data_IF_680419483132
#
_entry.id   IF_680419483132
#
_cell.length_a   1.000
_cell.length_b   1.000
_cell.length_c   1.000
_cell.angle_alpha   90.00
_cell.angle_beta   90.00
_cell.angle_gamma   90.00
#
_symmetry.space_group_name_H-M   'P 1'
#
loop_
_entity.id
_entity.type
_entity.pdbx_description
1 polymer ?
#
# COMPACT_ATOMS: atom_id res chain seq x y z
N UNK A 1 -57.37 36.01 -6.30
CA UNK A 1 -56.17 35.66 -7.26
C UNK A 1 -55.29 36.30 -6.34
N UNK A 2 -55.19 35.70 -4.91
CA UNK A 2 -54.32 36.16 -4.34
C UNK A 2 -53.01 35.26 -4.15
N UNK A 3 -53.90 33.98 -4.11
CA UNK A 3 -53.17 32.48 -3.85
C UNK A 3 -52.30 31.89 -4.89
N UNK A 4 -52.61 32.22 -6.61
CA UNK A 4 -51.68 32.18 -7.26
C UNK A 4 -50.32 33.12 -7.26
N UNK A 5 -50.22 34.30 -6.97
CA UNK A 5 -49.12 34.76 -7.22
C UNK A 5 -48.25 34.69 -5.86
N UNK A 6 -48.82 33.88 -4.46
CA UNK A 6 -47.94 33.55 -3.45
C UNK A 6 -47.12 31.99 -4.02
N UNK A 7 -47.39 31.31 -4.57
CA UNK A 7 -46.56 29.67 -4.96
C UNK A 7 -45.74 30.26 -6.31
N UNK A 8 -45.87 31.10 -7.13
CA UNK A 8 -44.88 31.44 -8.00
C UNK A 8 -43.46 31.94 -7.40
N UNK A 9 -44.08 32.68 -6.76
CA UNK A 9 -42.81 33.39 -5.62
C UNK A 9 -41.58 32.45 -4.91
N UNK A 10 -42.51 31.29 -4.40
CA UNK A 10 -41.40 29.95 -3.65
C UNK A 10 -41.18 29.38 -4.97
N UNK A 11 -41.52 28.70 -5.97
CA UNK A 11 -41.13 28.69 -6.97
C UNK A 11 -39.26 29.08 -7.63
N UNK A 12 -39.97 30.78 -7.55
CA UNK A 12 -38.92 30.93 -8.19
C UNK A 12 -37.70 31.02 -7.22
N UNK A 13 -38.02 31.80 -5.83
CA UNK A 13 -36.76 30.98 -4.42
C UNK A 13 -36.41 29.77 -4.56
N UNK A 14 -36.75 28.95 -5.16
CA UNK A 14 -36.19 27.03 -5.10
C UNK A 14 -35.21 27.22 -6.49
N UNK A 15 -35.46 27.54 -7.69
CA UNK A 15 -35.15 27.59 -8.81
C UNK A 15 -34.35 28.62 -9.07
N UNK A 16 -33.69 29.71 -8.06
CA UNK A 16 -32.83 30.39 -7.76
C UNK A 16 -31.64 29.96 -6.72
N UNK A 17 -31.79 29.14 -5.74
CA UNK A 17 -30.98 28.57 -4.84
C UNK A 17 -30.60 27.52 -5.53
N UNK A 18 -31.38 26.61 -6.54
CA UNK A 18 -30.71 25.40 -6.97
C UNK A 18 -29.58 26.32 -8.21
N UNK A 19 -29.94 27.29 -8.97
CA UNK A 19 -29.00 28.27 -10.08
C UNK A 19 -27.69 28.40 -9.56
N UNK A 20 -27.95 28.98 -7.98
CA UNK A 20 -26.69 29.13 -7.33
C UNK A 20 -26.42 28.13 -6.77
N UNK A 21 -27.11 27.11 -6.39
CA UNK A 21 -25.86 25.51 -5.97
C UNK A 21 -25.31 24.83 -7.03
N UNK A 22 -25.47 24.87 -8.41
CA UNK A 22 -25.33 24.61 -9.56
C UNK A 22 -23.94 25.43 -10.13
N UNK A 23 -24.09 26.88 -9.88
CA UNK A 23 -23.26 28.43 -10.57
C UNK A 23 -21.69 27.76 -9.22
N UNK A 24 -22.36 27.88 -7.46
CA UNK A 24 -21.20 27.24 -7.00
C UNK A 24 -20.87 26.01 -7.11
N UNK A 25 -21.00 24.73 -7.64
CA UNK A 25 -20.46 23.67 -8.14
C UNK A 25 -19.78 23.77 -9.44
N UNK A 26 -20.04 24.42 -10.37
CA UNK A 26 -19.12 25.06 -11.58
C UNK A 26 -18.25 25.75 -10.96
N UNK A 27 -18.19 26.88 -10.10
CA UNK A 27 -17.53 27.69 -9.96
C UNK A 27 -16.50 26.76 -8.79
N UNK A 28 -16.48 26.09 -8.06
CA UNK A 28 -15.98 24.83 -7.44
C UNK A 28 -15.34 23.83 -7.87
N UNK A 29 -15.44 23.04 -9.00
CA UNK A 29 -15.56 22.45 -10.48
C UNK A 29 -14.35 22.77 -11.31
N UNK A 30 -14.64 23.93 -11.40
CA UNK A 30 -13.38 25.50 -12.70
C UNK A 30 -12.63 25.54 -11.65
N UNK A 31 -12.54 26.14 -10.42
CA UNK A 31 -11.61 26.36 -9.06
C UNK A 31 -10.27 25.07 -9.30
N UNK A 32 -10.95 24.23 -9.38
CA UNK A 32 -10.74 22.91 -9.06
C UNK A 32 -9.42 22.16 -10.27
N UNK A 33 -10.67 22.16 -11.26
CA UNK A 33 -9.59 22.18 -12.59
C UNK A 33 -8.45 22.90 -12.88
N UNK A 34 -8.33 24.65 -12.36
CA UNK A 34 -7.39 25.22 -12.27
C UNK A 34 -6.53 25.15 -11.26
N UNK A 35 -6.55 24.66 -10.34
CA UNK A 35 -5.73 23.66 -9.39
C UNK A 35 -5.10 22.58 -9.75
N UNK A 36 -5.77 21.74 -10.35
CA UNK A 36 -5.14 20.49 -10.65
C UNK A 36 -3.84 20.84 -12.09
N UNK A 37 -4.44 21.72 -13.32
CA UNK A 37 -3.91 22.14 -14.10
C UNK A 37 -2.84 22.62 -13.87
N UNK A 38 -2.51 23.86 -12.58
CA UNK A 38 -1.19 24.42 -11.99
C UNK A 38 -0.27 23.30 -11.40
N UNK A 39 -1.10 22.47 -11.11
CA UNK A 39 -0.16 20.97 -10.39
C UNK A 39 0.43 20.48 -11.16
N UNK A 40 -0.15 20.11 -12.57
CA UNK A 40 0.11 19.37 -13.65
C UNK A 40 1.14 19.81 -14.41
N UNK A 41 1.41 21.41 -14.56
CA UNK A 41 2.38 22.04 -14.73
C UNK A 41 3.56 22.20 -13.94
N UNK A 42 3.53 22.02 -12.86
CA UNK A 42 4.63 22.34 -11.54
C UNK A 42 5.04 20.64 -12.30
N UNK A 43 4.81 19.75 -12.18
CA UNK A 43 5.00 17.91 -12.67
C UNK A 43 5.78 18.06 -13.43
N UNK A 44 5.50 19.15 -14.81
CA UNK A 44 5.63 18.55 -16.72
C UNK A 44 6.94 19.54 -16.15
N UNK A 45 7.41 21.14 -15.53
CA UNK A 45 8.27 22.38 -15.49
C UNK A 45 9.42 21.85 -14.77
N UNK A 46 9.41 20.99 -13.44
CA UNK A 46 10.26 20.39 -12.57
C UNK A 46 10.12 21.85 -11.30
N UNK A 47 9.18 22.18 -11.38
CA UNK A 47 9.63 23.78 -10.47
C UNK A 47 8.52 23.14 -9.29
N UNK A 48 8.96 23.90 -8.01
CA UNK A 48 8.36 23.86 -6.66
C UNK A 48 8.59 22.21 -6.05
N UNK A 49 9.98 21.71 -6.73
CA UNK A 49 9.95 20.30 -6.04
C UNK A 49 10.42 20.33 -4.78
N UNK A 50 9.90 19.44 -4.01
CA UNK A 50 10.64 19.34 -2.75
C UNK A 50 12.06 18.36 -3.05
N UNK A 51 13.02 19.30 -2.13
CA UNK A 51 14.27 18.59 -2.57
C UNK A 51 14.69 17.12 -1.79
N UNK A 52 15.31 15.80 -2.43
CA UNK A 52 15.28 15.22 -1.55
C UNK A 52 16.09 15.29 -1.05
N UNK A 53 15.98 14.33 0.59
CA UNK A 53 16.96 14.55 1.46
C UNK A 53 18.14 13.90 1.50
N UNK A 54 18.91 14.53 2.06
CA UNK A 54 20.77 13.44 1.96
C UNK A 54 20.89 13.02 3.06
N UNK A 55 21.06 11.97 3.90
CA UNK A 55 21.42 11.44 5.42
C UNK A 55 22.43 10.88 5.03
N UNK A 56 23.39 10.64 5.92
CA UNK A 56 24.45 9.97 5.80
C UNK A 56 24.45 8.53 6.39
N UNK A 57 24.07 7.79 5.51
CA UNK A 57 24.41 6.20 6.06
C UNK A 57 24.98 5.85 7.42
N UNK A 58 24.84 4.99 8.62
CA UNK A 58 25.26 4.19 9.45
C UNK A 58 25.96 3.06 9.24
N UNK A 59 27.38 2.93 8.85
CA UNK A 59 28.15 1.60 8.63
C UNK A 59 27.35 0.44 9.83
N UNK A 60 26.90 -0.11 9.24
CA UNK A 60 25.75 -1.59 9.72
C UNK A 60 25.93 -1.93 8.93
N UNK A 61 26.88 -3.86 9.31
CA UNK A 61 26.12 -4.62 8.72
C UNK A 61 25.83 -6.25 9.53
N UNK A 62 25.81 -7.54 9.16
CA UNK A 62 25.39 -8.53 10.15
C UNK A 62 24.28 -8.55 10.88
N UNK A 63 24.36 -9.10 11.73
CA UNK A 63 22.98 -9.18 12.44
C UNK A 63 23.01 -7.86 13.88
N UNK A 64 21.82 -7.17 13.77
CA UNK A 64 21.73 -6.01 14.72
C UNK A 64 20.16 -5.75 15.11
N UNK A 65 20.01 -4.87 15.81
CA UNK A 65 18.72 -4.65 16.07
C UNK A 65 18.75 -2.67 16.23
N UNK A 66 17.37 -2.38 15.69
CA UNK A 66 17.33 -0.60 15.96
C UNK A 66 15.85 -0.75 16.22
N UNK A 67 16.32 0.77 16.75
CA UNK A 67 14.69 1.96 16.72
C UNK A 67 14.34 2.54 15.30
N UNK A 68 13.48 2.08 14.37
CA UNK A 68 12.86 3.20 13.40
C UNK A 68 11.70 4.06 13.99
N UNK A 69 11.93 5.25 13.59
CA UNK A 69 10.62 6.61 14.05
C UNK A 69 10.17 6.66 12.69
N UNK A 70 8.84 7.05 12.88
CA UNK A 70 8.06 7.14 11.83
C UNK A 70 6.33 7.91 12.58
N UNK A 71 6.27 8.68 11.33
CA UNK A 71 4.79 8.88 11.29
C UNK A 71 3.54 8.03 11.24
N UNK A 72 2.57 8.15 12.81
CA UNK A 72 1.35 7.11 12.65
C UNK A 72 0.42 7.28 11.98
N UNK A 73 -0.08 6.95 10.68
CA UNK A 73 -1.10 6.94 9.97
C UNK A 73 -2.56 7.49 11.27
N UNK A 74 -2.96 8.24 11.17
CA UNK A 74 -4.14 8.15 11.51
C UNK A 74 -4.04 8.39 12.65
N UNK A 75 -3.07 9.06 14.16
CA UNK A 75 -2.98 9.70 14.82
C UNK A 75 -3.44 11.23 14.77
N UNK A 76 -4.09 11.71 15.79
CA UNK A 76 -3.93 13.19 16.08
C UNK A 76 -2.45 14.06 15.76
N UNK A 77 -2.49 14.95 14.85
CA UNK A 77 -1.04 15.45 14.85
C UNK A 77 0.01 15.07 14.70
N UNK A 78 -0.45 13.33 13.41
CA UNK A 78 1.10 13.29 12.80
C UNK A 78 1.65 12.67 14.29
N UNK A 79 1.32 11.76 15.11
CA UNK A 79 1.68 10.93 16.23
C UNK A 79 3.17 10.70 15.73
N UNK A 80 4.11 11.27 15.68
CA UNK A 80 5.47 10.29 15.86
C UNK A 80 5.73 9.03 16.64
N UNK A 81 5.84 7.66 16.41
CA UNK A 81 5.97 6.68 16.87
C UNK A 81 7.33 5.89 16.59
N UNK A 82 7.60 4.74 17.16
CA UNK A 82 8.79 4.08 17.22
C UNK A 82 8.46 2.56 17.33
N UNK A 83 9.04 2.05 16.45
CA UNK A 83 9.27 0.49 16.95
C UNK A 83 10.64 0.02 16.68
N UNK A 84 11.02 -1.11 17.46
CA UNK A 84 12.25 -1.90 17.61
C UNK A 84 12.17 -3.05 16.42
N UNK A 85 13.06 -3.15 15.49
CA UNK A 85 13.10 -3.86 14.18
C UNK A 85 14.49 -4.59 13.96
N UNK A 86 14.18 -5.64 13.80
CA UNK A 86 15.76 -6.64 13.53
C UNK A 86 16.54 -6.58 12.05
N UNK A 87 17.62 -6.63 11.72
CA UNK A 87 18.11 -6.87 10.62
C UNK A 87 18.97 -7.80 10.62
N UNK A 88 19.14 -8.94 9.63
CA UNK A 88 20.37 -9.88 9.48
C UNK A 88 20.34 -9.42 7.87
N UNK A 89 21.95 -9.58 7.46
CA UNK A 89 22.38 -9.36 6.19
C UNK A 89 22.14 -11.29 5.62
N UNK A 90 21.93 -12.10 6.69
CA UNK A 90 22.66 -13.22 6.31
C UNK A 90 21.32 -13.77 5.77
N UNK A 91 19.96 -13.53 6.23
CA UNK A 91 18.96 -13.09 5.68
C UNK A 91 18.43 -13.90 4.30
N UNK A 92 19.38 -13.23 3.46
CA UNK A 92 18.87 -12.65 1.73
C UNK A 92 20.28 -13.97 1.37
N UNK A 93 20.88 -14.96 2.08
CA UNK A 93 21.53 -16.26 1.64
C UNK A 93 20.67 -17.23 2.04
N UNK A 94 19.73 -17.45 2.80
CA UNK A 94 18.66 -18.71 2.99
C UNK A 94 17.72 -18.91 1.48
N UNK A 95 16.64 -19.68 2.09
CA UNK A 95 15.82 -19.96 0.79
C UNK A 95 14.90 -18.90 1.39
N UNK A 96 14.85 -18.09 -0.47
CA UNK A 96 13.39 -17.25 -0.50
C UNK A 96 12.36 -17.69 0.05
N UNK A 97 12.04 -18.87 -0.05
CA UNK A 97 10.89 -19.91 0.19
C UNK A 97 10.26 -19.79 1.27
N UNK A 98 11.48 -19.68 2.37
CA UNK A 98 11.11 -19.97 3.83
C UNK A 98 10.83 -18.85 4.54
N UNK A 99 9.76 -18.43 5.14
CA UNK A 99 9.25 -17.62 5.37
C UNK A 99 10.14 -16.54 7.24
N UNK A 100 10.16 -15.43 7.15
CA UNK A 100 11.43 -14.50 8.11
C UNK A 100 9.84 -13.86 8.80
N UNK A 101 10.21 -14.65 10.22
CA UNK A 101 9.00 -13.50 10.51
C UNK A 101 9.30 -11.98 11.61
N UNK A 102 10.84 -12.19 11.48
CA UNK A 102 11.35 -10.77 11.84
C UNK A 102 11.61 -10.00 10.75
N UNK A 103 12.18 -10.83 9.27
CA UNK A 103 12.18 -9.84 8.00
C UNK A 103 10.99 -9.63 7.85
N UNK A 104 9.52 -9.82 8.07
CA UNK A 104 8.33 -9.62 7.82
C UNK A 104 7.91 -8.63 8.88
N UNK A 105 8.43 -8.40 10.09
CA UNK A 105 8.12 -7.21 11.04
C UNK A 105 8.67 -6.17 10.19
N UNK A 106 10.10 -6.53 10.35
CA UNK A 106 11.59 -5.20 9.84
C UNK A 106 9.81 -4.69 8.57
N UNK A 107 9.79 -5.43 7.31
CA UNK A 107 8.93 -4.87 6.52
C UNK A 107 7.90 -4.76 7.12
N UNK A 108 7.02 -4.49 7.33
CA UNK A 108 5.58 -3.68 8.03
C UNK A 108 6.12 -2.25 8.54
N UNK A 109 7.03 -2.08 9.27
CA UNK A 109 7.53 -1.16 9.91
C UNK A 109 7.70 0.09 8.71
N UNK A 110 8.88 -0.54 7.88
CA UNK A 110 8.61 0.18 6.75
C UNK A 110 8.01 0.36 5.86
N UNK A 111 7.17 -0.51 5.81
CA UNK A 111 5.74 -0.30 4.91
C UNK A 111 4.71 1.17 5.26
N UNK A 112 5.05 1.30 6.61
CA UNK A 112 4.26 2.37 7.28
C UNK A 112 5.40 3.30 7.45
N UNK A 113 6.68 3.22 7.41
CA UNK A 113 7.59 4.33 7.35
C UNK A 113 7.17 4.85 5.54
N UNK A 114 7.39 3.93 4.65
CA UNK A 114 7.12 4.60 2.83
C UNK A 114 5.69 5.50 3.40
N UNK A 115 4.29 4.97 4.22
CA UNK A 115 3.56 5.65 4.36
C UNK A 115 3.83 7.37 4.75
N UNK A 116 4.41 7.07 5.75
CA UNK A 116 4.91 8.22 6.61
C UNK A 116 5.34 8.99 5.84
N UNK A 117 6.40 8.82 4.71
CA UNK A 117 7.58 9.59 4.27
C UNK A 117 6.93 10.68 3.41
N UNK A 118 5.34 10.65 2.90
CA UNK A 118 5.12 11.44 1.89
C UNK A 118 4.78 12.89 2.97
N UNK A 119 4.43 12.74 4.07
CA UNK A 119 4.46 14.14 4.93
C UNK A 119 5.54 15.07 4.48
N UNK A 120 6.90 14.41 4.59
CA UNK A 120 8.81 15.07 4.52
C UNK A 120 8.01 16.05 3.13
N UNK A 121 7.41 15.41 1.89
CA UNK A 121 7.07 16.18 0.71
C UNK A 121 6.34 16.77 0.27
N UNK A 122 5.53 17.28 1.05
CA UNK A 122 4.33 18.47 1.27
C UNK A 122 4.92 19.78 1.46
N UNK A 123 4.54 20.75 0.55
CA UNK A 123 5.36 22.05 0.38
C UNK A 123 4.99 22.41 1.75
N UNK A 124 5.98 22.72 2.14
CA UNK A 124 6.32 23.71 3.74
C UNK A 124 5.93 23.04 4.89
N UNK A 125 6.12 21.44 4.83
CA UNK A 125 6.33 20.21 6.30
C UNK A 125 7.30 20.69 6.53
N UNK A 126 7.57 20.64 7.94
CA UNK A 126 8.35 20.30 8.74
C UNK A 126 8.63 18.81 9.07
N UNK A 127 8.22 17.94 8.66
CA UNK A 127 8.17 16.48 8.92
C UNK A 127 9.53 16.11 8.54
N UNK A 128 9.81 14.63 9.24
CA UNK A 128 11.05 14.34 9.23
C UNK A 128 11.34 13.38 7.73
N UNK A 129 12.55 13.22 7.18
CA UNK A 129 12.71 12.00 5.91
C UNK A 129 12.38 10.99 6.56
N UNK A 130 11.50 10.42 6.79
CA UNK A 130 11.75 8.63 7.63
C UNK A 130 11.68 7.64 6.99
N UNK A 131 11.50 7.70 6.03
CA UNK A 131 12.52 6.60 4.64
C UNK A 131 14.11 6.74 4.82
N UNK A 132 14.33 8.15 4.66
CA UNK A 132 15.94 8.15 4.41
C UNK A 132 16.44 7.69 6.10
N UNK A 133 15.89 8.19 7.15
CA UNK A 133 16.50 7.93 8.26
C UNK A 133 16.21 6.41 8.40
N UNK A 134 15.49 5.54 8.40
CA UNK A 134 15.18 4.62 8.43
C UNK A 134 16.12 3.52 8.30
N UNK A 135 16.42 3.86 6.54
CA UNK A 135 17.34 2.88 5.72
C UNK A 135 19.05 3.38 6.20
N UNK A 136 19.35 4.54 6.28
CA UNK A 136 20.30 5.21 6.74
C UNK A 136 20.63 4.27 8.40
N UNK A 137 19.42 4.36 9.12
CA UNK A 137 20.13 3.29 10.57
C UNK A 137 20.45 1.92 9.89
N UNK A 138 19.73 1.04 8.95
CA UNK A 138 19.70 -0.10 8.40
C UNK A 138 20.77 -0.12 7.78
N UNK A 139 21.63 0.53 7.51
CA UNK A 139 22.71 0.70 7.02
C UNK A 139 23.01 0.65 5.31
N UNK A 140 21.82 1.47 4.58
CA UNK A 140 21.84 0.84 3.35
C UNK A 140 22.58 2.30 2.79
N UNK A 141 23.38 2.38 1.59
CA UNK A 141 24.36 3.03 1.56
C UNK A 141 24.21 4.27 0.43
N UNK A 142 22.63 3.79 -0.33
CA UNK A 142 22.37 4.56 -1.43
C UNK A 142 20.60 4.39 -0.88
N UNK A 143 20.10 5.58 -0.93
CA UNK A 143 18.58 5.43 -0.63
C UNK A 143 18.00 6.79 -1.56
N UNK A 144 16.80 6.41 -2.53
CA UNK A 144 16.24 7.46 -3.37
C UNK A 144 14.55 7.31 -3.20
N UNK A 145 14.25 8.36 -2.37
CA UNK A 145 12.60 8.70 -2.40
C UNK A 145 12.41 10.01 -3.27
N UNK A 146 13.02 9.66 -4.07
CA UNK A 146 12.55 10.77 -5.27
C UNK A 146 11.28 11.03 -6.09
N UNK A 147 10.56 9.74 -5.92
CA UNK A 147 9.38 9.15 -6.92
C UNK A 147 8.14 9.61 -5.86
N UNK A 148 7.98 10.26 -4.69
CA UNK A 148 7.34 10.56 -3.88
C UNK A 148 7.30 12.60 -4.17
N UNK A 149 8.08 13.27 -4.90
CA UNK A 149 7.85 14.48 -5.42
C UNK A 149 6.60 14.54 -6.75
N UNK A 150 5.51 15.38 -6.07
CA UNK A 150 5.21 15.54 -6.62
C UNK A 150 3.42 14.43 -6.57
N UNK A 151 3.91 13.52 -5.44
CA UNK A 151 2.59 12.09 -5.48
C UNK A 151 2.02 12.46 -3.98
N UNK A 152 2.69 13.50 -3.49
CA UNK A 152 2.38 13.50 -1.49
C UNK A 152 1.42 14.51 -0.99
N UNK A 153 0.58 15.39 -2.07
CA UNK A 153 -0.50 15.97 -1.68
C UNK A 153 -1.47 15.05 -1.95
N UNK A 154 -3.19 15.59 -1.34
CA UNK A 154 -4.02 14.91 -1.82
C UNK A 154 -4.24 15.27 -2.89
N UNK A 155 -4.02 16.39 -3.70
CA UNK A 155 -4.62 16.68 -4.74
C UNK A 155 -3.49 16.06 -5.81
N UNK A 156 -2.75 15.38 -5.56
CA UNK A 156 -1.22 15.07 -6.70
C UNK A 156 -2.41 13.34 -7.07
N UNK A 157 -2.75 12.62 -5.93
CA UNK A 157 -3.23 11.40 -6.03
C UNK A 157 -5.08 11.60 -6.65
N UNK A 158 -5.77 12.84 -6.86
CA UNK A 158 -6.80 12.85 -7.46
C UNK A 158 -6.26 12.90 -8.88
N UNK A 159 -5.36 13.94 -9.15
CA UNK A 159 -4.49 13.88 -10.15
C UNK A 159 -4.32 12.82 -11.34
N UNK A 160 -3.52 11.95 -10.43
CA UNK A 160 -3.21 10.56 -11.25
C UNK A 160 -4.02 9.89 -11.34
N UNK A 161 -4.83 9.62 -10.53
CA UNK A 161 -6.63 8.66 -11.40
C UNK A 161 -7.36 9.80 -12.05
N UNK A 162 -7.32 10.73 -12.54
CA UNK A 162 -8.23 11.87 -13.94
C UNK A 162 -7.15 11.60 -15.02
N UNK A 163 -5.72 11.42 -15.32
CA UNK A 163 -5.07 11.43 -16.40
C UNK A 163 -4.49 10.18 -16.80
N UNK A 164 -5.17 8.67 -15.73
CA UNK A 164 -4.91 7.53 -16.31
C UNK A 164 -3.29 7.42 -15.77
N UNK A 165 -2.67 8.19 -15.12
CA UNK A 165 -1.07 7.86 -14.30
C UNK A 165 -1.34 7.31 -12.91
N UNK A 166 -1.65 6.97 -12.44
CA UNK A 166 -2.04 6.40 -11.18
C UNK A 166 -0.60 6.03 -10.48
N UNK A 167 0.41 6.54 -10.33
CA UNK A 167 1.61 5.97 -10.15
C UNK A 167 1.90 6.64 -8.52
N UNK A 168 2.04 5.05 -7.63
CA UNK A 168 2.61 4.63 -6.23
C UNK A 168 4.09 5.76 -6.40
N UNK A 169 4.20 6.06 -5.11
CA UNK A 169 5.38 6.34 -4.50
C UNK A 169 6.00 5.24 -3.94
N UNK A 170 7.45 5.12 -4.01
CA UNK A 170 8.15 4.04 -3.49
C UNK A 170 9.22 4.76 -2.94
N UNK A 171 9.93 3.70 -2.13
CA UNK A 171 11.75 4.31 -1.92
C UNK A 171 12.53 2.91 -1.98
N UNK A 172 13.58 3.29 -3.06
CA UNK A 172 14.46 2.15 -3.19
C UNK A 172 15.68 2.73 -2.70
N UNK A 173 15.89 1.41 -1.48
CA UNK A 173 17.53 1.41 -0.80
C UNK A 173 18.47 0.01 -1.77
N UNK A 174 20.04 0.69 -1.35
CA UNK A 174 20.79 -0.37 -1.74
C UNK A 174 21.98 -0.18 -0.51
N UNK A 175 21.87 -1.65 -0.34
CA UNK A 175 23.24 -2.43 0.71
C UNK A 175 23.99 -3.48 -0.05
N UNK A 176 25.12 -3.43 0.05
CA UNK A 176 25.93 -4.61 0.21
C UNK A 176 26.11 -5.79 1.29
N UNK A 177 25.52 -6.87 1.17
CA UNK A 177 25.21 -7.86 2.18
C UNK A 177 26.25 -8.94 2.33
N UNK A 178 26.57 -9.49 3.25
CA UNK A 178 27.57 -10.53 3.21
C UNK A 178 27.33 -11.68 4.43
N UNK A 179 27.42 -12.82 3.53
CA UNK A 179 27.08 -13.82 4.16
C UNK A 179 27.89 -14.47 5.44
N UNK A 180 27.74 -14.11 6.43
CA UNK A 180 28.86 -14.35 7.43
C UNK A 180 29.32 -15.71 7.95
N UNK A 181 28.63 -16.54 7.05
CA UNK A 181 29.58 -18.45 7.34
C UNK A 181 30.06 -18.03 6.05
N UNK A 182 30.03 -18.04 4.05
CA UNK A 182 30.83 -17.69 3.24
C UNK A 182 31.73 -17.04 3.00
N UNK A 183 31.40 -15.99 3.66
CA UNK A 183 31.54 -14.10 2.73
C UNK A 183 31.80 -13.82 1.38
N UNK A 184 30.69 -14.40 0.72
CA UNK A 184 29.51 -14.07 -0.66
C UNK A 184 29.03 -13.04 0.08
N UNK A 185 28.97 -11.77 -1.31
CA UNK A 185 28.47 -10.55 -1.42
C UNK A 185 27.37 -10.82 -2.18
N UNK A 186 26.03 -9.66 -1.89
CA UNK A 186 25.41 -9.71 -3.09
C UNK A 186 24.99 -8.08 -2.72
N UNK A 187 24.67 -7.28 -3.73
CA UNK A 187 23.83 -6.17 -3.78
C UNK A 187 22.52 -6.49 -3.33
N UNK A 188 21.82 -5.99 -2.80
CA UNK A 188 20.62 -6.09 -1.66
C UNK A 188 19.76 -4.76 -2.38
N UNK A 189 18.85 -4.77 -3.00
CA UNK A 189 18.03 -3.34 -3.41
C UNK A 189 16.51 -3.91 -3.06
N UNK A 190 16.16 -2.96 -1.90
CA UNK A 190 14.88 -3.05 -1.53
C UNK A 190 14.11 -2.14 -2.04
N UNK A 191 13.07 -2.50 -2.24
CA UNK A 191 11.69 -1.43 -2.85
C UNK A 191 10.67 -1.54 -1.90
N UNK A 192 10.31 -0.03 -1.16
CA UNK A 192 8.80 0.01 -0.12
C UNK A 192 8.31 0.59 -1.38
N UNK A 193 6.86 0.59 -1.32
CA UNK A 193 6.13 1.03 -2.21
C UNK A 193 4.89 1.50 -0.84
N UNK A 194 4.06 2.75 -1.54
CA UNK A 194 3.79 2.71 -0.54
C UNK A 194 1.72 2.83 -0.66
N UNK A 195 1.46 2.89 0.08
CA UNK A 195 0.03 2.69 0.27
C UNK A 195 -1.00 3.79 -0.09
N UNK A 196 -2.05 3.70 0.01
CA UNK A 196 -3.29 4.81 0.27
C UNK A 196 -3.71 5.45 1.38
N UNK A 197 -4.28 6.64 1.63
CA UNK A 197 -4.41 7.30 2.82
C UNK A 197 -5.67 6.70 3.60
N UNK A 198 -6.03 5.84 3.99
CA UNK A 198 -7.15 5.30 4.28
C UNK A 198 -8.54 5.18 3.70
N UNK A 199 -9.31 5.65 3.87
CA UNK A 199 -10.45 5.40 2.69
C UNK A 199 -10.55 5.71 1.84
N UNK A 200 -9.53 6.54 1.08
CA UNK A 200 -9.48 6.97 0.04
C UNK A 200 -9.24 5.23 -0.99
N UNK A 201 -9.41 4.43 -0.89
CA UNK A 201 -9.31 2.99 -1.21
C UNK A 201 -10.96 3.07 -2.10
N UNK A 202 -11.82 3.36 -1.09
CA UNK A 202 -13.64 3.56 -1.73
C UNK A 202 -13.33 4.77 -2.59
N UNK A 203 -12.44 5.59 -2.60
CA UNK A 203 -12.84 7.14 -3.71
C UNK A 203 -11.84 6.06 -5.03
N UNK A 204 -10.42 5.39 -4.53
CA UNK A 204 -10.22 4.42 -6.07
C UNK A 204 -11.00 4.13 -6.63
N UNK A 205 -11.33 3.11 -5.71
CA UNK A 205 -12.37 2.10 -6.72
C UNK A 205 -13.46 2.79 -7.46
N UNK A 206 -14.07 4.50 -6.67
CA UNK A 206 -15.22 4.85 -7.79
C UNK A 206 -14.59 5.95 -8.85
N UNK A 207 -13.33 6.13 -8.69
CA UNK A 207 -13.04 7.17 -9.99
C UNK A 207 -12.05 6.11 -10.96
N UNK A 208 -12.05 4.99 -10.78
CA UNK A 208 -11.41 4.03 -11.59
C UNK A 208 -12.86 3.53 -12.66
N UNK A 209 -13.90 3.04 -11.93
CA UNK A 209 -15.34 2.96 -12.57
C UNK A 209 -15.85 4.72 -13.40
N UNK A 210 -15.17 5.23 -13.07
CA UNK A 210 -15.58 6.65 -13.98
C UNK A 210 -14.66 6.88 -15.03
N UNK A 211 -13.39 6.83 -14.92
CA UNK A 211 -12.49 7.29 -16.33
C UNK A 211 -12.81 5.52 -16.96
N UNK A 212 -13.43 4.79 -16.72
CA UNK A 212 -13.76 3.86 -17.63
C UNK A 212 -12.17 2.64 -17.95
N UNK A 213 -11.20 2.53 -17.02
CA UNK A 213 -10.16 2.12 -17.59
C UNK A 213 -10.53 1.13 -16.73
N UNK A 214 -11.33 0.38 -16.82
CA UNK A 214 -11.71 -1.39 -17.36
C UNK A 214 -11.32 -1.49 -18.37
N UNK A 215 -10.16 -2.44 -18.68
CA UNK A 215 -9.36 -3.05 -19.78
C UNK A 215 -10.36 -4.10 -20.37
N UNK A 216 -10.61 -3.09 -21.34
CA UNK A 216 -11.10 -3.83 -23.14
C UNK A 216 -9.83 -4.96 -23.10
N UNK A 217 -10.10 -6.29 -22.68
CA UNK A 217 -9.01 -6.99 -22.69
C UNK A 217 -9.02 -7.89 -21.94
N UNK A 218 -8.24 -9.68 -22.61
CA UNK A 218 -8.27 -10.71 -21.41
C UNK A 218 -6.94 -10.12 -20.97
N UNK A 219 -6.72 -8.99 -19.78
CA UNK A 219 -5.81 -8.58 -19.03
C UNK A 219 -6.01 -9.13 -17.43
N UNK A 220 -5.03 -10.48 -16.93
CA UNK A 220 -5.42 -11.13 -16.07
C UNK A 220 -5.08 -10.24 -14.75
N UNK A 221 -4.54 -9.34 -15.05
CA UNK A 221 -3.96 -8.24 -13.70
C UNK A 221 -4.99 -6.58 -13.54
N UNK A 222 -4.83 -6.50 -12.38
CA UNK A 222 -5.14 -5.34 -12.10
C UNK A 222 -4.67 -3.74 -12.68
N UNK A 223 -5.09 -3.61 -13.72
CA UNK A 223 -4.44 -2.52 -14.82
C UNK A 223 -3.58 -1.07 -13.88
N UNK A 224 -4.27 -0.75 -12.96
CA UNK A 224 -3.61 0.43 -12.12
C UNK A 224 -2.12 0.31 -11.64
N UNK A 225 -2.75 -1.12 -10.93
CA UNK A 225 -1.46 -1.55 -10.35
C UNK A 225 0.13 -2.47 -11.42
N UNK A 226 -0.80 -2.74 -12.25
CA UNK A 226 0.20 -3.41 -13.05
C UNK A 226 0.95 -2.14 -14.03
N UNK A 227 0.64 -1.14 -14.68
CA UNK A 227 1.02 0.31 -14.65
C UNK A 227 1.87 1.18 -13.60
N UNK A 228 1.86 1.13 -12.42
CA UNK A 228 2.39 1.60 -11.07
C UNK A 228 4.00 0.27 -10.92
N UNK A 229 3.18 -0.94 -11.26
CA UNK A 229 4.58 -2.04 -10.99
C UNK A 229 6.10 -1.41 -12.51
N UNK A 230 5.39 -1.60 -13.71
CA UNK A 230 5.88 -1.41 -14.64
C UNK A 230 6.92 -0.06 -14.37
N UNK A 231 6.39 0.89 -13.74
CA UNK A 231 7.33 1.88 -13.50
C UNK A 231 8.70 1.53 -12.82
N UNK A 232 8.21 1.11 -11.30
CA UNK A 232 9.87 0.46 -10.81
C UNK A 232 10.20 -0.34 -11.90
N UNK A 233 9.47 -1.56 -12.41
CA UNK A 233 10.45 -2.15 -13.12
C UNK A 233 11.12 -1.69 -14.03
N UNK A 234 11.01 -0.25 -14.71
CA UNK A 234 12.16 0.34 -15.50
C UNK A 234 13.01 1.32 -14.46
N UNK A 235 12.60 1.61 -13.89
CA UNK A 235 13.92 2.46 -12.70
C UNK A 235 14.86 1.05 -11.97
N UNK A 236 14.18 0.47 -11.92
CA UNK A 236 15.64 -0.75 -11.72
C UNK A 236 16.17 -1.53 -12.47
N UNK A 237 15.57 -1.57 -13.69
CA UNK A 237 16.57 -2.19 -15.04
C UNK A 237 17.39 -0.83 -15.68
N UNK A 238 16.65 0.43 -15.50
CA UNK A 238 18.29 0.94 -15.75
C UNK A 238 19.38 1.48 -14.89
N UNK A 239 18.82 1.09 -13.40
CA UNK A 239 19.83 1.28 -12.15
C UNK A 239 20.49 -0.51 -12.65
N UNK A 240 20.07 -1.58 -12.24
CA UNK A 240 21.05 -2.45 -12.99
C UNK A 240 21.55 -2.65 -14.18
N UNK A 241 21.27 -1.71 -15.14
CA UNK A 241 22.64 -1.81 -16.21
C UNK A 241 23.43 -1.08 -16.05
N UNK A 242 23.55 -0.22 -15.16
CA UNK A 242 24.84 0.77 -14.79
C UNK A 242 25.42 -0.60 -13.66
N UNK A 243 25.46 -1.29 -13.21
CA UNK A 243 26.05 -2.25 -12.48
C UNK A 243 27.48 -3.06 -13.57
N UNK A 244 28.07 -3.66 -12.54
CA UNK A 244 28.89 -4.83 -12.87
C UNK A 244 27.89 -5.91 -13.50
N UNK A 245 27.53 -7.37 -14.58
CA UNK A 245 27.08 -8.23 -14.68
C UNK A 245 27.51 -8.92 -13.93
N UNK A 246 28.62 -9.22 -12.92
CA UNK A 246 29.44 -10.33 -12.01
C UNK A 246 28.69 -10.04 -10.45
N UNK A 247 27.85 -8.56 -10.56
CA UNK A 247 27.29 -8.42 -9.29
C UNK A 247 25.98 -9.39 -8.76
N UNK A 248 26.21 -10.27 -8.03
CA UNK A 248 25.27 -11.11 -7.02
C UNK A 248 24.08 -9.74 -7.31
N UNK A 249 22.76 -10.09 -7.18
CA UNK A 249 21.48 -8.96 -6.69
C UNK A 249 20.76 -10.26 -5.99
N UNK A 250 20.11 -9.37 -5.06
CA UNK A 250 18.90 -9.73 -4.43
C UNK A 250 18.08 -8.51 -4.41
N UNK A 251 16.22 -8.89 -4.29
CA UNK A 251 15.59 -7.97 -4.16
C UNK A 251 14.75 -8.52 -3.25
N UNK A 252 14.00 -7.16 -2.25
CA UNK A 252 12.76 -7.44 -1.45
C UNK A 252 11.70 -6.02 -1.68
N UNK A 253 10.71 -6.87 -1.78
CA UNK A 253 9.99 -5.85 -2.50
C UNK A 253 9.06 -5.90 -0.84
N UNK A 254 8.35 -4.64 -0.62
CA UNK A 254 7.34 -4.39 0.43
C UNK A 254 6.00 -3.28 0.21
N UNK A 255 5.37 -3.86 1.18
CA UNK A 255 4.16 -2.65 1.00
C UNK A 255 2.98 -2.98 1.43
N UNK A 256 2.21 -1.69 2.18
CA UNK A 256 1.03 -1.79 2.59
C UNK A 256 -0.08 -1.45 2.19
N UNK A 257 -1.10 -2.22 2.10
CA UNK A 257 -2.48 -1.94 1.36
C UNK A 257 -2.40 -1.72 -0.56
N UNK A 258 -2.46 -0.94 -1.05
CA UNK A 258 -2.41 -0.57 -2.63
C UNK A 258 -0.54 -0.74 -2.86
N UNK A 259 0.08 -0.36 -2.01
CA UNK A 259 1.92 -1.03 -1.90
C UNK A 259 2.09 -1.90 -1.65
N UNK A 260 1.25 -3.11 -0.82
CA UNK A 260 1.47 -4.26 -0.50
C UNK A 260 1.22 -5.06 -2.30
N UNK A 261 -0.31 -4.33 -2.68
CA UNK A 261 -0.68 -5.14 -3.83
C UNK A 261 0.49 -5.08 -5.15
N UNK A 262 0.96 -3.62 -5.49
CA UNK A 262 1.60 -3.29 -6.79
C UNK A 262 3.56 -4.05 -6.01
N UNK A 263 3.52 -4.39 -4.46
CA UNK A 263 4.51 -4.97 -4.15
C UNK A 263 4.47 -6.84 -4.95
N UNK A 264 3.50 -6.88 -4.39
CA UNK A 264 3.29 -8.80 -5.26
C UNK A 264 3.50 -8.55 -6.82
N UNK A 265 2.89 -7.78 -7.18
CA UNK A 265 2.84 -7.46 -8.49
C UNK A 265 4.30 -7.36 -8.96
N UNK A 266 5.34 -6.82 -8.33
CA UNK A 266 6.37 -5.68 -8.54
C UNK A 266 7.46 -7.92 -8.78
N UNK A 267 7.18 -8.47 -7.75
CA UNK A 267 7.76 -9.77 -7.12
C UNK A 267 7.61 -10.85 -8.19
N UNK A 268 6.07 -11.48 -8.75
CA UNK A 268 5.70 -12.16 -9.27
C UNK A 268 6.46 -11.36 -10.84
N UNK A 269 6.39 -10.27 -11.94
CA UNK A 269 7.47 -10.25 -12.75
C UNK A 269 8.56 -10.44 -12.36
N UNK A 270 9.71 -9.99 -11.33
CA UNK A 270 10.74 -10.38 -11.37
C UNK A 270 10.58 -12.08 -11.39
N UNK A 271 9.98 -12.92 -10.78
CA UNK A 271 10.28 -14.33 -10.95
C UNK A 271 9.96 -14.90 -12.14
N UNK A 272 8.80 -14.57 -13.05
CA UNK A 272 8.29 -14.75 -14.18
C UNK A 272 9.82 -14.45 -15.54
N UNK A 273 10.21 -13.21 -15.58
CA UNK A 273 11.17 -13.13 -15.82
C UNK A 273 13.01 -13.41 -15.53
N UNK A 274 13.10 -14.22 -14.57
CA UNK A 274 14.12 -15.12 -13.93
C UNK A 274 14.69 -16.10 -14.57
N UNK A 275 15.97 -16.13 -14.58
CA UNK A 275 16.52 -16.44 -15.53
C UNK A 275 16.62 -16.21 -17.34
N UNK A 276 16.11 -15.40 -17.20
CA UNK A 276 15.93 -14.57 -19.00
C UNK A 276 17.36 -13.65 -18.98
N UNK A 277 17.11 -12.68 -19.68
CA UNK A 277 18.20 -11.70 -20.24
C UNK A 277 17.88 -9.99 -19.66
N UNK A 278 16.64 -9.67 -18.76
CA UNK A 278 16.53 -9.16 -18.29
C UNK A 278 17.14 -8.47 -17.19
N UNK A 279 17.41 -6.87 -16.23
CA UNK A 279 17.98 -7.00 -15.30
C UNK A 279 17.55 -7.72 -14.15
N UNK A 280 16.38 -7.55 -14.04
CA UNK A 280 15.35 -8.64 -12.66
C UNK A 280 15.65 -9.68 -13.13
N UNK A 281 15.92 -10.61 -14.03
CA UNK A 281 15.93 -12.07 -14.53
C UNK A 281 17.69 -12.53 -13.97
N UNK A 282 18.07 -11.72 -13.17
CA UNK A 282 19.77 -11.77 -12.94
C UNK A 282 19.68 -11.66 -11.40
N UNK A 283 18.90 -11.47 -10.76
CA UNK A 283 18.56 -12.12 -9.14
C UNK A 283 18.63 -13.46 -8.84
N UNK A 284 19.55 -13.55 -7.60
CA UNK A 284 19.66 -14.89 -6.85
C UNK A 284 18.47 -15.13 -6.11
N UNK A 285 18.13 -14.02 -5.42
CA UNK A 285 16.91 -14.02 -4.96
C UNK A 285 16.15 -12.74 -4.86
N UNK A 286 14.78 -13.50 -5.01
CA UNK A 286 13.61 -12.68 -4.66
C UNK A 286 12.79 -12.96 -3.56
N UNK A 287 12.39 -12.12 -2.84
CA UNK A 287 11.39 -12.09 -1.54
C UNK A 287 10.34 -10.48 -1.90
N UNK A 288 9.00 -11.19 -1.27
CA UNK A 288 8.01 -10.18 -0.88
C UNK A 288 7.19 -10.36 0.52
N UNK A 289 7.07 -9.20 1.27
CA UNK A 289 6.23 -9.28 2.48
C UNK A 289 5.60 -8.36 2.42
N UNK A 290 4.18 -8.43 1.90
CA UNK A 290 3.40 -7.43 1.73
C UNK A 290 2.08 -7.49 3.11
N UNK A 291 1.29 -6.83 3.38
CA UNK A 291 0.76 -6.07 4.07
C UNK A 291 -0.48 -5.74 3.92
N UNK A 292 -1.99 -6.27 4.57
CA UNK A 292 -3.11 -5.67 4.29
C UNK A 292 -3.56 -5.88 2.68
N UNK A 293 -2.60 -6.84 2.04
CA UNK A 293 -2.59 -6.20 0.48
C UNK A 293 -4.15 -6.61 0.12
N UNK A 294 -4.61 -6.13 -0.70
CA UNK A 294 -5.70 -6.33 -1.82
C UNK A 294 -5.81 -7.11 -3.11
N UNK A 295 -6.60 -8.06 -3.16
CA UNK A 295 -6.83 -9.25 -4.51
C UNK A 295 -6.47 -8.27 -5.73
N UNK A 296 -4.90 -9.03 -6.30
CA UNK A 296 -4.30 -7.86 -7.46
C UNK A 296 -4.04 -8.67 -8.74
N UNK A 297 -4.65 -9.95 -8.57
CA UNK A 297 -4.69 -10.75 -9.96
C UNK A 297 -5.80 -11.62 -10.17
N UNK A 298 -5.88 -12.06 -11.32
CA UNK A 298 -6.83 -13.00 -11.91
C UNK A 298 -5.99 -14.12 -12.48
N UNK A 299 -4.48 -13.97 -12.53
CA UNK A 299 -4.27 -15.66 -12.83
C UNK A 299 -4.33 -16.72 -12.30
N UNK A 300 -4.82 -17.53 -12.95
CA UNK A 300 -4.87 -19.15 -12.93
C UNK A 300 -3.85 -19.95 -12.00
N UNK A 301 -2.71 -19.14 -12.58
CA UNK A 301 -1.24 -19.77 -11.63
C UNK A 301 -0.59 -18.70 -10.60
N UNK A 302 -1.54 -17.72 -10.21
CA UNK A 302 -1.16 -16.99 -8.81
C UNK A 302 -0.29 -17.98 -7.94
N UNK A 303 -0.91 -19.11 -7.42
CA UNK A 303 -0.58 -20.31 -6.18
C UNK A 303 0.45 -21.09 -6.81
N UNK A 304 1.22 -20.72 -7.80
CA UNK A 304 2.16 -21.81 -8.54
C UNK A 304 3.56 -21.91 -7.68
N UNK A 305 4.00 -22.68 -7.57
CA UNK A 305 5.55 -22.81 -6.68
C UNK A 305 6.59 -21.31 -7.17
N UNK A 306 6.38 -21.27 -8.43
CA UNK A 306 7.24 -20.32 -8.92
C UNK A 306 7.42 -18.68 -7.36
N UNK A 307 6.04 -18.68 -7.41
CA UNK A 307 5.96 -17.53 -6.43
C UNK A 307 5.44 -17.79 -4.83
N UNK A 308 5.75 -18.58 -4.01
CA UNK A 308 6.49 -19.33 -3.08
C UNK A 308 7.48 -18.16 -2.00
N UNK A 309 8.00 -17.42 -2.75
CA UNK A 309 8.67 -16.31 -1.83
C UNK A 309 8.08 -14.83 -1.90
N UNK A 310 6.66 -15.15 -2.43
CA UNK A 310 5.99 -14.03 -2.11
C UNK A 310 5.51 -14.49 -0.55
N UNK A 311 5.11 -13.55 0.50
CA UNK A 311 4.26 -13.89 1.28
C UNK A 311 3.07 -12.55 1.50
N UNK A 312 1.84 -12.83 1.25
CA UNK A 312 0.90 -11.71 1.83
C UNK A 312 0.47 -12.03 3.36
N UNK A 313 0.78 -10.87 4.34
CA UNK A 313 0.34 -11.32 5.43
C UNK A 313 -0.99 -10.46 5.68
N UNK A 314 -1.94 -10.85 6.08
CA UNK A 314 -3.31 -10.71 6.05
C UNK A 314 -3.99 -10.66 7.30
N UNK A 315 -4.34 -9.95 7.88
CA UNK A 315 -5.72 -9.60 9.02
C UNK A 315 -6.97 -10.39 8.66
N UNK A 316 -7.77 -11.11 9.11
CA UNK A 316 -9.10 -12.07 8.75
C UNK A 316 -10.03 -10.99 8.85
N UNK A 317 -9.67 -10.05 10.08
CA UNK A 317 -10.61 -8.59 10.26
C UNK A 317 -10.59 -7.30 9.09
N UNK A 318 -9.33 -7.73 8.50
CA UNK A 318 -9.27 -6.35 7.13
C UNK A 318 -9.80 -6.62 6.27
N UNK A 319 -11.03 -5.62 5.95
CA UNK A 319 -12.11 -5.84 4.72
C UNK A 319 -11.42 -5.30 3.41
N UNK A 320 -10.28 -4.76 3.26
CA UNK A 320 -9.35 -4.44 2.28
C UNK A 320 -8.43 -5.66 1.36
N UNK A 321 -8.48 -7.11 2.45
CA UNK A 321 -8.05 -7.95 2.21
C UNK A 321 -8.65 -8.90 0.99
N UNK A 322 -10.20 -9.18 1.16
CA UNK A 322 -11.74 -9.37 0.40
C UNK A 322 -11.50 -9.00 -0.63
N UNK A 323 -11.26 -7.76 -1.64
CA UNK A 323 -11.51 -6.91 -2.18
C UNK A 323 -10.22 -7.07 -3.64
N UNK A 324 -10.75 -7.08 -4.53
CA UNK A 324 -11.96 -7.51 -5.41
C UNK A 324 -11.96 -9.33 -4.53
N UNK A 325 -13.68 -9.35 -4.91
CA UNK A 325 -14.12 -10.88 -4.49
C UNK A 325 -13.01 -11.91 -4.88
N UNK A 326 -12.72 -12.87 -4.25
CA UNK A 326 -12.16 -14.10 -4.77
C UNK A 326 -12.94 -15.15 -5.25
N UNK A 327 -14.51 -14.76 -4.92
CA UNK A 327 -15.59 -15.32 -5.78
C UNK A 327 -15.66 -14.70 -7.56
N UNK A 328 -14.99 -13.68 -7.68
CA UNK A 328 -14.84 -12.71 -9.20
C UNK A 328 -13.81 -13.65 -9.82
N UNK A 329 -12.99 -14.29 -9.27
CA UNK A 329 -11.61 -15.26 -9.88
C UNK A 329 -10.10 -14.34 -9.37
N UNK A 330 -10.75 -13.10 -8.35
CA UNK A 330 -9.41 -12.28 -7.28
C UNK A 330 -8.46 -13.04 -6.61
N UNK A 331 -7.12 -13.37 -7.02
CA UNK A 331 -6.47 -13.73 -5.44
C UNK A 331 -5.17 -12.72 -5.69
N UNK A 332 -3.65 -13.40 -4.95
CA UNK A 332 -3.11 -12.84 -5.10
C UNK A 332 -1.68 -13.80 -6.16
N UNK A 333 -0.63 -13.17 -5.98
CA UNK A 333 0.39 -14.05 -6.35
C UNK A 333 1.48 -15.10 -4.74
N UNK A 334 1.60 -15.69 -4.98
CA UNK A 334 2.32 -16.34 -3.79
C UNK A 334 1.26 -17.35 -2.20
N UNK A 335 2.41 -16.89 -1.39
CA UNK A 335 1.42 -17.16 -0.04
C UNK A 335 0.87 -16.50 0.88
N UNK A 336 -0.46 -16.69 1.40
CA UNK A 336 -1.15 -16.14 2.31
C UNK A 336 -0.56 -16.68 3.75
N UNK A 337 -0.52 -15.51 4.71
CA UNK A 337 0.00 -15.48 5.96
C UNK A 337 -0.85 -14.96 6.63
N UNK A 338 -2.34 -15.67 7.31
CA UNK A 338 -2.90 -15.15 7.87
C UNK A 338 -2.67 -14.97 9.49
N UNK A 339 -2.88 -13.49 9.94
CA UNK A 339 -2.63 -13.39 11.64
C UNK A 339 -3.95 -13.76 12.00
N UNK A 340 -3.66 -14.61 13.50
CA UNK A 340 -5.04 -14.86 14.46
C UNK A 340 -5.81 -14.42 14.33
N UNK A 341 -7.62 -14.68 13.91
CA UNK A 341 -8.42 -14.23 14.15
C UNK A 341 -9.37 -14.55 15.42
N UNK A 342 -10.97 -13.68 15.03
CA UNK A 342 -11.78 -14.26 16.47
C UNK A 342 -11.92 -16.00 15.80
N UNK A 343 -12.16 -16.92 16.60
CA UNK A 343 -12.32 -18.05 16.57
C UNK A 343 -10.99 -19.33 15.84
N UNK A 344 -9.71 -18.59 16.36
CA UNK A 344 -8.90 -19.48 15.63
C UNK A 344 -8.07 -19.65 17.91
N UNK A 345 -6.73 -20.72 17.77
CA UNK A 345 -7.21 -21.46 18.72
C UNK A 345 -5.97 -20.27 19.90
N UNK A 346 -5.23 -19.64 18.85
CA UNK A 346 -4.19 -18.48 19.66
C UNK A 346 -4.61 -17.64 19.43
N UNK A 347 -5.94 -17.11 19.27
CA UNK A 347 -6.39 -15.72 18.92
C UNK A 347 -5.98 -15.01 20.25
N UNK A 348 -7.15 -15.57 21.50
CA UNK A 348 -7.53 -14.75 22.64
C UNK A 348 -6.24 -14.78 23.58
N UNK A 349 -5.08 -15.24 23.36
CA UNK A 349 -3.97 -15.21 24.25
C UNK A 349 -3.23 -14.08 23.34
N UNK A 350 -2.85 -13.97 22.12
CA UNK A 350 -2.45 -13.26 21.62
C UNK A 350 -3.31 -11.52 21.21
N UNK A 351 -4.27 -11.31 21.43
CA UNK A 351 -4.94 -10.60 21.30
C UNK A 351 -4.70 -9.78 22.37
N UNK A 352 -4.47 -9.73 23.47
CA UNK A 352 -3.43 -9.30 24.61
C UNK A 352 -2.83 -8.82 24.91
N UNK A 353 -1.62 -9.53 23.73
CA UNK A 353 -0.19 -9.24 23.48
C UNK A 353 -0.47 -7.88 22.67
N UNK A 354 -0.93 -8.03 22.18
CA UNK A 354 -1.12 -7.16 20.55
C UNK A 354 -2.15 -6.11 21.22
N UNK A 355 -2.94 -5.75 21.24
CA UNK A 355 -3.41 -4.86 22.27
C UNK A 355 -2.56 -3.58 23.21
N UNK A 356 -1.86 -4.56 23.83
CA UNK A 356 -0.91 -4.62 24.65
C UNK A 356 0.52 -3.74 23.53
N UNK A 357 0.81 -4.30 22.87
CA UNK A 357 2.04 -3.61 21.76
C UNK A 357 1.16 -2.11 21.51
N UNK A 358 0.15 -2.21 20.51
CA UNK A 358 -0.12 -1.09 20.40
C UNK A 358 -0.61 -0.06 21.07
N UNK A 359 -0.79 -0.20 22.42
CA UNK A 359 -1.69 0.71 23.40
C UNK A 359 0.09 1.36 24.06
N UNK A 360 1.02 0.49 23.67
CA UNK A 360 2.20 0.80 24.13
C UNK A 360 2.92 1.98 23.34
N UNK A 361 2.65 1.67 21.85
CA UNK A 361 2.99 2.46 20.71
C UNK A 361 2.32 3.65 19.98
N UNK A 362 1.34 3.15 20.26
CA UNK A 362 0.25 4.42 19.78
C UNK A 362 -0.30 5.36 21.10
N UNK A 363 -0.11 4.89 22.55
CA UNK A 363 -0.74 5.99 23.50
C UNK A 363 -2.41 5.66 23.68
N UNK A 364 -2.84 4.59 22.85
CA UNK A 364 -4.32 4.46 22.60
C UNK A 364 -4.47 3.47 22.63
N UNK A 365 -5.84 2.57 22.97
CA UNK A 365 -6.33 1.62 23.00
C UNK A 365 -6.80 1.31 21.12
N UNK A 366 -6.53 -0.04 20.84
CA UNK A 366 -7.04 -0.43 19.45
C UNK A 366 -7.91 -0.42 19.68
N UNK A 367 -8.43 0.27 18.09
CA UNK A 367 -9.96 0.53 17.76
C UNK A 367 -10.73 -0.63 17.16
N UNK A 368 -9.89 -1.91 16.67
CA UNK A 368 -10.15 -3.17 15.75
C UNK A 368 -10.65 -3.87 17.15
N UNK A 369 -11.81 -4.40 16.41
CA UNK A 369 -12.77 -5.47 17.81
C UNK A 369 -13.08 -6.54 16.63
N UNK A 370 -12.71 -7.66 17.74
CA UNK A 370 -12.65 -9.35 17.15
C UNK A 370 -14.00 -9.53 16.26
N UNK A 371 -15.05 -8.99 16.41
CA UNK A 371 -16.28 -9.15 16.33
C UNK A 371 -15.86 -8.62 14.44
N UNK A 372 -14.95 -7.78 13.96
CA UNK A 372 -14.86 -6.98 12.84
C UNK A 372 -14.65 -7.99 11.50
N UNK A 373 -14.08 -9.16 11.85
CA UNK A 373 -13.82 -10.44 11.19
C UNK A 373 -15.46 -10.99 10.75
N UNK A 374 -16.25 -10.83 11.26
CA UNK A 374 -17.27 -11.44 10.82
C UNK A 374 -18.46 -10.41 10.07
N UNK A 375 -17.77 -9.19 10.67
CA UNK A 375 -18.52 -7.74 9.32
C UNK A 375 -17.96 -7.78 8.37
N UNK A 376 -16.71 -8.48 8.12
CA UNK A 376 -15.95 -8.26 7.02
C UNK A 376 -16.79 -9.68 5.59
N UNK A 377 -16.87 -10.89 6.63
CA UNK A 377 -17.33 -11.75 5.60
C UNK A 377 -18.47 -11.64 5.78
N UNK A 378 -19.24 -11.00 6.24
CA UNK A 378 -20.96 -10.62 6.24
C UNK A 378 -20.79 -9.72 4.28
N UNK A 379 -20.21 -8.57 5.21
CA UNK A 379 -19.70 -7.77 3.98
C UNK A 379 -19.52 -8.06 2.36
N UNK A 380 -18.47 -9.18 2.23
CA UNK A 380 -17.76 -9.64 1.13
C UNK A 380 -19.20 -10.14 0.72
N UNK A 381 -19.65 -11.36 1.30
CA UNK A 381 -20.95 -12.27 1.03
C UNK A 381 -21.86 -11.29 0.78
N UNK A 382 -22.14 -10.54 0.82
CA UNK A 382 -23.38 -9.65 0.63
C UNK A 382 -23.25 -8.49 -0.85
N UNK A 383 -22.07 -7.97 -0.84
CA UNK A 383 -21.34 -7.80 -1.91
C UNK A 383 -21.82 -8.53 -3.45
N UNK A 384 -20.96 -10.11 -2.78
CA UNK A 384 -20.91 -10.79 -4.07
C UNK A 384 -22.62 -11.24 -4.31
N UNK A 385 -23.48 -11.24 -3.80
CA UNK A 385 -24.84 -11.45 -4.06
C UNK A 385 -25.89 -10.16 -4.94
N UNK A 386 -24.93 -9.22 -4.62
CA UNK A 386 -25.71 -7.96 -5.39
C UNK A 386 -24.72 -7.96 -6.80
N UNK A 387 -23.05 -7.87 -7.20
CA UNK A 387 -22.42 -7.73 -7.84
C UNK A 387 -21.85 -9.08 -8.45
N UNK A 388 -21.75 -8.96 -9.40
CA UNK A 388 -21.11 -10.16 -10.05
C UNK A 388 -20.15 -10.74 -10.72
N UNK A 389 -19.22 -9.26 -10.70
CA UNK A 389 -17.77 -8.93 -11.45
C UNK A 389 -16.99 -7.75 -11.00
N UNK A 390 -16.06 -7.59 -10.85
CA UNK A 390 -15.65 -6.53 -10.66
C UNK A 390 -15.64 -5.15 -12.00
N UNK A 391 -16.07 -5.60 -12.92
CA UNK A 391 -16.66 -4.70 -14.02
C UNK A 391 -17.48 -4.19 -13.24
N UNK A 392 -18.98 -5.21 -13.23
CA UNK A 392 -19.75 -4.58 -12.69
C UNK A 392 -19.75 -3.84 -11.41
N UNK A 393 -19.11 -3.91 -10.12
CA UNK A 393 -18.66 -3.20 -9.64
C UNK A 393 -18.15 -2.06 -9.67
N UNK A 394 -17.25 -1.92 -10.71
CA UNK A 394 -16.87 -0.47 -11.37
C UNK A 394 -17.85 0.35 -11.70
N UNK A 395 -19.10 -0.40 -12.86
CA UNK A 395 -20.16 0.57 -12.84
C UNK A 395 -20.85 1.19 -11.97
N UNK A 396 -21.57 2.54 -12.62
CA UNK A 396 -22.17 3.41 -11.89
C UNK A 396 -23.21 2.82 -10.89
N UNK A 397 -23.87 1.68 -11.07
CA UNK A 397 -24.53 1.17 -10.55
C UNK A 397 -24.42 -0.05 -9.62
N UNK A 398 -23.14 -0.67 -10.23
CA UNK A 398 -22.11 -1.29 -9.09
C UNK A 398 -21.52 -0.42 -7.86
N UNK A 399 -21.21 0.99 -8.03
CA UNK A 399 -20.41 1.86 -6.87
C UNK A 399 -22.05 2.51 -6.33
N UNK A 400 -22.91 2.28 -6.35
CA UNK A 400 -24.24 2.51 -5.94
C UNK A 400 -24.39 1.52 -4.83
N UNK A 401 -24.69 0.68 -5.20
CA UNK A 401 -24.46 -1.40 -4.29
C UNK A 401 -23.49 -1.41 -3.58
N UNK A 402 -21.92 -0.62 -3.92
CA UNK A 402 -20.70 -0.74 -3.10
C UNK A 402 -21.03 0.48 -1.90
N UNK A 403 -21.36 1.33 -2.29
CA UNK A 403 -21.63 2.92 -1.36
C UNK A 403 -22.84 2.27 -0.52
N UNK A 404 -24.04 1.45 -1.11
CA UNK A 404 -25.32 0.92 0.03
C UNK A 404 -24.42 0.38 0.87
N UNK A 405 -23.81 -0.70 0.64
CA UNK A 405 -23.39 -1.51 1.67
C UNK A 405 -22.39 -0.94 2.72
N UNK A 406 -21.56 -0.23 2.73
CA UNK A 406 -20.62 0.43 3.48
C UNK A 406 -21.26 2.00 4.50
N UNK A 407 -22.62 1.81 3.63
CA UNK A 407 -23.22 2.97 4.69
C UNK A 407 -23.56 2.53 6.03
N UNK A 408 -23.87 1.23 6.39
CA UNK A 408 -24.17 0.55 7.26
C UNK A 408 -23.30 0.12 8.24
N UNK A 409 -22.14 0.44 7.94
CA UNK A 409 -20.71 0.13 8.57
C UNK A 409 -20.10 1.24 9.44
N UNK A 410 -19.52 1.14 10.61
CA UNK A 410 -18.56 1.74 11.22
C UNK A 410 -17.08 1.50 10.43
N UNK A 411 -17.04 2.04 9.28
CA UNK A 411 -15.71 2.12 8.68
C UNK A 411 -14.74 2.79 9.67
N UNK A 412 -14.70 3.58 10.07
CA UNK A 412 -13.46 4.08 11.24
C UNK A 412 -13.15 3.20 12.13
N UNK A 413 -13.89 2.36 12.37
CA UNK A 413 -13.87 0.74 12.95
C UNK A 413 -12.89 0.10 12.54
N UNK A 414 -14.05 -0.62 11.21
CA UNK A 414 -13.17 -1.68 10.50
C UNK A 414 -11.54 -1.64 9.78
N UNK A 415 -11.22 0.07 9.82
CA UNK A 415 -10.42 0.86 9.28
C UNK A 415 -8.88 0.38 9.99
N UNK A 416 -9.18 0.60 11.22
CA UNK A 416 -8.43 0.11 12.19
C UNK A 416 -8.00 -1.41 12.02
N UNK A 417 -8.26 -2.55 12.02
CA UNK A 417 -7.68 -3.09 11.83
C UNK A 417 -6.71 -3.64 10.29
N UNK A 418 -7.31 -2.70 9.38
CA UNK A 418 -6.27 -2.37 8.33
C UNK A 418 -5.45 -1.52 8.08
N UNK A 419 -5.08 -0.66 9.39
CA UNK A 419 -3.90 0.27 9.39
C UNK A 419 -2.42 -0.82 9.61
N UNK A 420 -1.28 -0.40 9.21
CA UNK A 420 -0.33 -0.30 9.67
C UNK A 420 0.09 -0.91 10.87
N UNK A 421 -0.04 -0.29 11.61
CA UNK A 421 -0.21 0.03 13.00
C UNK A 421 -0.37 -1.59 13.75
N UNK A 422 -1.24 -1.57 13.48
CA UNK A 422 -2.19 -3.08 13.62
C UNK A 422 -1.59 -4.34 13.40
N UNK A 423 -0.91 -3.69 12.31
CA UNK A 423 -0.43 -5.38 11.47
C UNK A 423 0.76 -5.69 12.04
N UNK A 424 1.72 -4.39 12.80
CA UNK A 424 3.04 -4.21 13.77
C UNK A 424 2.70 -4.51 14.78
N UNK A 425 1.42 -4.31 15.17
CA UNK A 425 1.33 -4.73 16.86
C UNK A 425 0.62 -6.37 16.98
N UNK A 426 0.33 -6.84 15.67
CA UNK A 426 -0.31 -8.42 15.55
C UNK A 426 1.21 -9.15 15.43
N UNK A 427 2.30 -8.55 14.60
CA UNK A 427 3.74 -9.05 14.41
C UNK A 427 4.40 -9.26 15.69
N UNK A 428 3.97 -8.06 16.57
CA UNK A 428 4.82 -7.83 17.86
C UNK A 428 4.18 -9.31 18.63
N UNK A 429 3.14 -9.65 18.62
CA UNK A 429 2.45 -10.55 19.41
C UNK A 429 2.66 -11.79 19.40
N UNK A 430 2.64 -12.07 17.63
CA UNK A 430 3.30 -13.86 16.90
C UNK A 430 4.27 -13.99 16.99
N UNK A 431 4.50 -15.31 16.96
CA UNK A 431 5.52 -16.08 15.87
C UNK A 431 5.10 -16.81 14.61
N UNK A 432 5.74 -17.32 13.94
CA UNK A 432 5.93 -18.35 12.97
C UNK A 432 4.86 -19.41 13.43
N UNK A 433 4.30 -19.48 14.70
CA UNK A 433 3.33 -20.75 14.95
C UNK A 433 2.10 -20.26 14.90
N UNK A 434 1.85 -19.30 15.38
CA UNK A 434 0.22 -18.58 15.66
C UNK A 434 -0.29 -18.51 13.88
N UNK A 435 0.98 -18.04 12.96
CA UNK A 435 0.10 -18.13 11.57
C UNK A 435 -0.05 -19.28 10.81
N UNK A 436 -1.07 -18.84 9.58
CA UNK A 436 -1.46 -19.71 9.29
C UNK A 436 -1.67 -19.65 7.80
N UNK A 437 -0.86 -20.67 7.28
CA UNK A 437 -0.52 -20.63 5.46
C UNK A 437 -1.02 -20.77 4.93
N UNK A 438 -1.55 -20.52 3.71
CA UNK A 438 -2.55 -20.84 2.48
C UNK A 438 -1.73 -20.63 1.29
#
# INVERSE_FOLDING_TARGET
>A
MRGRLRRKGRRRGVLLALLVAVALADSATLAGAAVLHARRLERVTGTNAVTAPTVAAERRTGSFATTIEYGALFSAEGHQVTSEVSWDDAWFFQDAGSYNQDLAHTCAVLSAVANAESAYYQQGSTSPAYAEHAFAQLGFDEVCTASYRYRSEVLDEVLGVVDGTDVVAYTLATKRVIDPATGAERLLTVVVVRGSYGSEWISNAKIEGATGVAGEGDEEDHLGFTLAASEIVADLEERAAELDPSVERSYLFCGHSRGGAVANLLASYADDVAGGSHALATAEDVRAYTFATPNCTSADDARSATYDNIFNVLNPSDLVTRLPLESWGYGRYGRDVWLPGEGDASFAEREDVMRASYLATMGAECPASPDDRAVADEFAASLGARVSSFDELVSPLGLVDLAGELMGLDLGRLLASHYPNTYIAWLDATDAADLRFE
#
